data_IF_963653506629
#
_entry.id   IF_963653506629
#
_cell.length_a   1.000
_cell.length_b   1.000
_cell.length_c   1.000
_cell.angle_alpha   90.00
_cell.angle_beta   90.00
_cell.angle_gamma   90.00
#
_symmetry.space_group_name_H-M   'P 1'
#
loop_
_entity.id
_entity.type
_entity.pdbx_description
1 polymer ?
#
# COMPACT_ATOMS: atom_id res chain seq x y z
N UNK A 1 -32.28 31.24 18.39
CA UNK A 1 -32.26 30.03 17.83
C UNK A 1 -31.95 29.90 16.13
N UNK A 2 -30.32 29.40 16.03
CA UNK A 2 -30.03 29.30 14.98
C UNK A 2 -29.10 30.68 14.80
N UNK A 3 -28.03 30.50 14.38
CA UNK A 3 -26.97 30.37 13.41
C UNK A 3 -25.66 30.01 14.71
N UNK A 4 -25.31 29.34 15.91
CA UNK A 4 -24.26 28.92 16.21
C UNK A 4 -23.46 27.36 14.89
N UNK A 5 -23.36 28.34 14.06
CA UNK A 5 -22.48 27.13 12.94
C UNK A 5 -21.13 27.44 13.00
N UNK A 6 -20.32 27.09 13.99
CA UNK A 6 -19.39 26.76 14.90
C UNK A 6 -18.39 27.81 14.06
N UNK A 7 -17.76 28.97 14.62
CA UNK A 7 -16.61 29.99 14.99
C UNK A 7 -15.29 28.79 14.28
N UNK A 8 -15.22 27.98 14.60
CA UNK A 8 -14.87 26.62 14.95
C UNK A 8 -14.49 25.47 13.23
N UNK A 9 -15.53 25.48 13.21
CA UNK A 9 -15.89 25.08 11.64
C UNK A 9 -15.10 25.75 10.46
N UNK A 10 -15.19 27.26 10.91
CA UNK A 10 -15.36 28.48 9.98
C UNK A 10 -13.76 28.41 9.93
N UNK A 11 -13.41 28.82 10.79
CA UNK A 11 -11.52 28.31 11.29
C UNK A 11 -11.33 27.01 10.49
N UNK A 12 -11.47 25.74 10.88
CA UNK A 12 -11.35 24.99 9.90
C UNK A 12 -11.30 24.54 8.72
N UNK A 13 -12.22 25.29 7.77
CA UNK A 13 -12.35 25.57 6.50
C UNK A 13 -11.72 26.84 5.94
N UNK A 14 -11.49 27.81 7.01
CA UNK A 14 -10.59 28.72 6.02
C UNK A 14 -8.74 28.02 6.19
N UNK A 15 -8.64 27.30 7.38
CA UNK A 15 -7.17 26.66 7.34
C UNK A 15 -7.20 25.40 6.97
N UNK A 16 -8.18 24.87 6.15
CA UNK A 16 -8.14 23.85 4.33
C UNK A 16 -7.61 24.21 3.59
N UNK A 17 -8.17 25.88 3.42
CA UNK A 17 -8.11 26.89 2.19
C UNK A 17 -6.65 27.33 2.32
N UNK A 18 -5.74 27.45 3.12
CA UNK A 18 -5.07 28.09 3.36
C UNK A 18 -3.96 26.58 2.82
N UNK A 19 -2.44 27.36 1.99
CA UNK A 19 -2.40 26.76 1.00
C UNK A 19 -2.33 25.02 1.21
N UNK A 20 -2.79 24.41 0.39
CA UNK A 20 -3.05 23.39 0.18
C UNK A 20 -2.86 22.16 1.46
N UNK A 21 -2.92 21.79 2.54
CA UNK A 21 -1.85 21.45 3.13
C UNK A 21 -1.11 19.54 2.59
N UNK A 22 -0.09 19.71 2.84
CA UNK A 22 0.70 18.42 2.42
C UNK A 22 0.21 17.40 2.39
N UNK A 23 -0.45 17.02 3.74
CA UNK A 23 -1.43 15.63 4.01
C UNK A 23 -2.72 15.56 3.05
N UNK A 24 -3.25 16.80 2.63
CA UNK A 24 -4.36 16.21 1.40
C UNK A 24 -3.70 16.16 0.32
N UNK A 25 -2.87 16.66 0.12
CA UNK A 25 -2.06 16.79 -1.43
C UNK A 25 -1.35 15.45 -1.97
N UNK A 26 -0.33 15.40 -0.61
CA UNK A 26 0.75 14.26 -0.54
C UNK A 26 0.09 12.98 -0.12
N UNK A 27 -0.27 12.57 0.71
CA UNK A 27 -0.63 11.46 2.11
C UNK A 27 -1.99 10.94 1.34
N UNK A 28 -3.19 11.88 0.67
CA UNK A 28 -4.02 11.01 0.63
C UNK A 28 -4.09 10.16 -0.68
N UNK A 29 -3.50 10.92 -1.70
CA UNK A 29 -3.24 9.91 -2.92
C UNK A 29 -1.95 8.91 -2.78
N UNK A 30 -1.20 9.12 -2.19
CA UNK A 30 -0.45 8.02 -1.44
C UNK A 30 -1.09 6.77 -1.14
N UNK A 31 -1.99 6.78 -0.43
CA UNK A 31 -2.74 6.15 0.81
C UNK A 31 -3.70 5.23 -0.45
N UNK A 32 -3.89 6.09 -1.66
CA UNK A 32 -5.25 6.04 -2.55
C UNK A 32 -4.69 4.69 -3.60
N UNK A 33 -3.77 5.41 -3.82
CA UNK A 33 -2.30 4.46 -4.78
C UNK A 33 -2.11 3.22 -4.09
N UNK A 34 -2.10 2.92 -2.67
CA UNK A 34 -1.73 1.49 -2.38
C UNK A 34 -3.18 1.02 -2.18
N UNK A 35 -3.99 1.84 -1.71
CA UNK A 35 -5.72 1.03 -1.63
C UNK A 35 -6.38 0.83 -2.92
N UNK A 36 -5.91 0.89 -3.71
CA UNK A 36 -6.56 0.77 -5.19
C UNK A 36 -6.72 -0.31 -5.61
N UNK A 37 -8.03 -0.88 -5.54
CA UNK A 37 -8.83 -2.38 -5.34
C UNK A 37 -10.01 -1.67 -6.95
N UNK A 38 -10.45 -3.47 -7.26
CA UNK A 38 -11.15 -3.50 -8.61
C UNK A 38 -12.39 -3.79 -8.09
N UNK A 39 -12.90 -4.34 -6.47
CA UNK A 39 -14.34 -4.32 -5.87
C UNK A 39 -14.90 -3.54 -6.65
N UNK A 40 -16.49 -3.85 -6.78
CA UNK A 40 -16.96 -2.71 -6.86
C UNK A 40 -18.16 -1.92 -5.80
N UNK A 41 -18.24 -2.67 -4.82
CA UNK A 41 -18.96 -2.12 -3.15
C UNK A 41 -17.83 -1.15 -2.98
N UNK A 42 -17.83 -0.02 -2.17
CA UNK A 42 -17.59 0.97 -1.56
C UNK A 42 -16.90 0.55 -0.07
N UNK A 43 -17.40 -0.29 0.25
CA UNK A 43 -17.13 -0.94 1.83
C UNK A 43 -15.98 -1.84 1.53
N UNK A 44 -16.51 -2.59 0.93
CA UNK A 44 -15.09 -3.43 0.46
C UNK A 44 -13.42 -3.15 0.13
N UNK A 45 -14.00 -1.76 -0.59
CA UNK A 45 -12.39 -1.23 -1.56
C UNK A 45 -12.02 -0.40 -0.19
N UNK A 46 -12.97 0.71 0.50
CA UNK A 46 -12.39 0.88 2.12
C UNK A 46 -12.05 0.13 3.38
N UNK A 47 -12.26 -1.13 3.36
CA UNK A 47 -11.79 -2.73 4.17
C UNK A 47 -10.65 -2.72 3.20
N UNK A 48 -10.21 -3.00 2.20
CA UNK A 48 -8.79 -3.34 1.59
C UNK A 48 -7.60 -2.49 1.00
N UNK A 49 -8.69 -0.78 1.01
CA UNK A 49 -7.43 0.49 1.56
C UNK A 49 -6.95 0.50 2.93
N UNK A 50 -7.80 -0.19 3.72
CA UNK A 50 -7.55 -0.12 5.04
C UNK A 50 -6.46 -1.67 5.60
N UNK A 51 -6.74 -2.52 5.26
CA UNK A 51 -5.74 -3.37 4.95
C UNK A 51 -4.62 -3.08 4.61
N UNK A 52 -4.71 -2.35 3.39
CA UNK A 52 -2.77 -1.78 2.91
C UNK A 52 -2.58 -0.85 3.83
N UNK A 53 -3.33 -0.06 4.22
CA UNK A 53 -2.78 1.04 5.57
C UNK A 53 -2.57 0.42 6.73
N UNK A 54 -3.02 -1.01 7.01
CA UNK A 54 -2.33 -1.32 8.38
C UNK A 54 -1.08 -1.91 7.90
N UNK A 55 -0.85 -2.96 6.46
CA UNK A 55 0.36 -3.62 6.35
C UNK A 55 0.73 -3.30 5.17
N UNK A 56 1.71 -2.43 5.36
CA UNK A 56 2.53 -2.17 4.36
C UNK A 56 3.09 -2.84 3.06
N UNK A 57 3.34 -4.19 3.87
CA UNK A 57 3.87 -5.57 2.90
C UNK A 57 2.50 -5.57 1.96
N UNK A 58 1.09 -5.83 2.48
CA UNK A 58 0.28 -6.47 1.52
C UNK A 58 -0.22 -5.32 0.32
N UNK A 59 0.13 -3.88 0.64
CA UNK A 59 0.15 -2.73 -0.30
C UNK A 59 0.98 -2.49 -1.26
N UNK A 60 2.36 -2.80 -0.86
CA UNK A 60 3.55 -3.16 -1.73
C UNK A 60 3.58 -4.34 -2.60
N UNK A 61 3.26 -5.52 -1.63
CA UNK A 61 3.22 -6.92 -2.36
C UNK A 61 2.40 -6.91 -3.58
N UNK A 62 1.22 -6.32 -3.87
CA UNK A 62 0.30 -6.56 -4.84
C UNK A 62 0.70 -5.58 -5.62
N UNK A 63 1.12 -4.38 -5.61
CA UNK A 63 1.91 -3.29 -6.37
C UNK A 63 3.70 -3.70 -7.22
N UNK A 64 4.00 -3.90 -6.25
CA UNK A 64 5.58 -4.27 -6.65
C UNK A 64 6.19 -5.79 -7.25
N UNK A 65 5.47 -6.38 -6.70
CA UNK A 65 5.73 -8.15 -7.01
C UNK A 65 4.58 -9.09 -7.95
N UNK A 66 4.47 -8.33 -8.64
CA UNK A 66 3.13 -9.28 -9.66
C UNK A 66 3.12 -7.81 -10.99
N UNK A 67 3.61 -8.73 -11.98
CA UNK A 67 3.54 -7.91 -13.54
C UNK A 67 2.08 -7.47 -14.14
N UNK A 68 2.72 -5.96 -14.48
CA UNK A 68 1.20 -5.18 -14.65
C UNK A 68 0.20 -6.01 -15.83
N UNK A 69 0.63 -7.03 -16.58
CA UNK A 69 0.18 -7.19 -17.31
C UNK A 69 -0.57 -8.78 -16.85
N UNK A 70 0.02 -8.70 -15.79
CA UNK A 70 -1.20 -9.86 -14.78
C UNK A 70 -1.42 -9.76 -13.45
N UNK A 71 -1.73 -8.62 -13.07
CA UNK A 71 -2.27 -8.18 -12.14
C UNK A 71 -3.55 -8.61 -11.36
N UNK A 72 -4.18 -9.15 -12.53
CA UNK A 72 -5.25 -10.19 -11.99
C UNK A 72 -4.89 -11.32 -11.23
N UNK A 73 -4.11 -12.15 -11.24
CA UNK A 73 -3.71 -13.17 -10.45
C UNK A 73 -4.25 -12.79 -9.34
N UNK A 74 -3.18 -11.77 -8.55
CA UNK A 74 -3.35 -11.43 -7.15
C UNK A 74 -4.69 -11.33 -6.66
N UNK A 75 -6.23 -10.97 -7.52
CA UNK A 75 -7.25 -10.94 -7.30
C UNK A 75 -8.58 -12.05 -7.39
N UNK A 76 -7.86 -13.35 -7.81
CA UNK A 76 -8.58 -14.48 -8.08
C UNK A 76 -8.01 -15.61 -7.35
N UNK A 77 -8.84 -16.07 -6.30
CA UNK A 77 -8.91 -17.34 -5.49
C UNK A 77 -7.95 -18.43 -5.91
N UNK A 78 -7.15 -19.47 -5.26
CA UNK A 78 -6.58 -20.60 -5.97
C UNK A 78 -7.23 -21.92 -6.95
N UNK A 79 -8.54 -21.50 -6.19
CA UNK A 79 -9.70 -22.48 -7.26
C UNK A 79 -9.48 -22.03 -8.01
N UNK A 80 -9.01 -20.82 -9.13
CA UNK A 80 -9.24 -20.63 -10.22
C UNK A 80 -7.31 -21.20 -11.17
N UNK A 81 -6.95 -21.85 -10.35
CA UNK A 81 -5.81 -22.14 -11.19
C UNK A 81 -5.27 -23.40 -10.68
N UNK A 82 -4.89 -24.20 -12.10
CA UNK A 82 -4.71 -25.77 -12.22
C UNK A 82 -3.45 -26.03 -12.43
N UNK A 83 -2.75 -26.85 -12.68
CA UNK A 83 -1.42 -27.36 -13.05
C UNK A 83 -1.92 -28.23 -14.10
N UNK A 84 -0.87 -27.61 -15.30
CA UNK A 84 -1.53 -28.05 -16.49
C UNK A 84 -0.75 -29.58 -16.50
N UNK A 85 0.41 -30.12 -15.76
CA UNK A 85 0.57 -31.31 -15.95
C UNK A 85 0.14 -32.44 -15.52
N UNK A 86 -0.78 -31.96 -14.17
CA UNK A 86 -1.90 -32.61 -12.89
C UNK A 86 -3.10 -32.14 -13.24
N UNK A 87 -3.53 -31.32 -13.74
CA UNK A 87 -5.00 -31.02 -13.68
C UNK A 87 -5.11 -30.77 -12.27
N UNK A 88 -4.36 -30.58 -11.14
CA UNK A 88 -4.54 -30.20 -9.59
C UNK A 88 -4.91 -29.07 -9.22
N UNK A 89 -5.75 -28.78 -8.56
CA UNK A 89 -5.72 -26.97 -7.86
C UNK A 89 -4.65 -27.29 -7.07
N UNK A 90 -3.91 -26.26 -7.48
CA UNK A 90 -2.62 -25.44 -6.54
C UNK A 90 -2.75 -25.16 -5.37
N UNK A 91 -1.75 -25.62 -4.14
CA UNK A 91 -2.08 -25.27 -2.72
C UNK A 91 -2.07 -23.86 -2.24
N UNK A 92 -1.07 -22.95 -3.35
CA UNK A 92 -0.96 -21.56 -2.76
C UNK A 92 -1.46 -20.21 -4.13
N UNK A 93 -1.50 -19.21 -3.95
CA UNK A 93 -1.84 -18.41 -5.13
C UNK A 93 -0.59 -17.96 -5.92
N UNK A 94 -0.52 -18.24 -7.23
CA UNK A 94 0.75 -17.97 -8.19
C UNK A 94 1.21 -16.77 -8.29
N UNK A 95 1.44 -16.12 -7.07
CA UNK A 95 2.73 -14.84 -6.75
C UNK A 95 3.16 -15.19 -6.00
N UNK A 96 4.82 -13.79 -6.01
CA UNK A 96 5.49 -13.94 -5.04
C UNK A 96 6.05 -15.27 -5.05
N UNK A 97 6.53 -15.48 -3.30
CA UNK A 97 7.30 -16.75 -3.46
C UNK A 97 6.72 -18.23 -4.04
N UNK A 98 5.36 -18.41 -4.43
CA UNK A 98 4.33 -19.05 -5.12
C UNK A 98 4.18 -18.83 -6.67
N UNK A 99 5.24 -17.90 -7.51
CA UNK A 99 4.69 -17.20 -8.30
C UNK A 99 4.79 -18.63 -9.28
N UNK A 100 4.18 -18.80 -10.46
CA UNK A 100 4.13 -19.89 -11.64
C UNK A 100 3.50 -18.73 -12.74
N UNK A 101 4.30 -19.57 -14.00
CA UNK A 101 3.86 -19.28 -15.10
C UNK A 101 2.67 -19.36 -15.68
N UNK A 102 1.91 -18.24 -16.13
CA UNK A 102 0.80 -18.79 -17.18
C UNK A 102 1.24 -19.73 -18.56
N UNK A 103 0.26 -20.84 -18.90
CA UNK A 103 0.60 -21.50 -20.35
C UNK A 103 -0.05 -19.98 -21.60
N UNK A 104 1.10 -20.02 -21.94
CA UNK A 104 0.94 -18.58 -23.15
C UNK A 104 1.21 -19.30 -24.37
N UNK A 105 0.53 -18.57 -25.33
CA UNK A 105 0.84 -19.49 -26.85
C UNK A 105 2.27 -19.60 -27.48
N UNK A 106 3.17 -18.74 -26.85
CA UNK A 106 4.82 -18.77 -26.88
C UNK A 106 5.47 -20.31 -26.34
N UNK A 107 4.87 -20.99 -25.66
CA UNK A 107 5.73 -21.69 -24.49
C UNK A 107 5.82 -23.30 -24.95
N UNK A 108 4.38 -23.61 -25.46
CA UNK A 108 4.29 -25.02 -25.51
C UNK A 108 2.73 -25.31 -26.75
N UNK A 109 3.28 -25.94 -27.99
CA UNK A 109 2.29 -26.69 -28.52
C UNK A 109 1.81 -27.73 -27.71
N UNK A 110 2.15 -28.21 -26.94
CA UNK A 110 1.40 -30.00 -26.08
C UNK A 110 0.43 -29.76 -25.17
N UNK A 111 0.15 -28.54 -25.08
CA UNK A 111 -1.29 -28.07 -24.14
C UNK A 111 -2.17 -27.25 -24.71
N UNK A 112 -2.54 -28.04 -26.14
CA UNK A 112 -3.35 -27.09 -26.61
C UNK A 112 -4.36 -26.72 -26.32
N UNK A 113 -5.00 -27.74 -25.27
CA UNK A 113 -6.55 -27.34 -24.49
C UNK A 113 -6.21 -26.63 -23.35
N UNK A 114 -5.18 -26.47 -23.08
CA UNK A 114 -4.76 -25.62 -21.53
C UNK A 114 -4.25 -23.46 -22.24
N UNK A 115 -4.11 -23.99 -23.53
CA UNK A 115 -3.66 -22.69 -24.23
C UNK A 115 -5.18 -21.91 -24.54
N UNK A 116 -5.85 -22.74 -25.28
CA UNK A 116 -7.12 -22.68 -25.48
C UNK A 116 -7.78 -21.56 -24.19
N UNK A 117 -7.69 -22.93 -23.51
CA UNK A 117 -9.14 -22.07 -21.72
C UNK A 117 -7.81 -20.79 -21.62
N UNK A 118 -6.94 -20.26 -21.13
CA UNK A 118 -6.06 -19.29 -21.04
C UNK A 118 -6.52 -18.28 -22.10
N UNK A 119 -6.84 -18.46 -23.58
CA UNK A 119 -6.92 -17.59 -24.41
C UNK A 119 -7.92 -17.06 -23.87
N UNK A 120 -9.17 -17.74 -24.14
CA UNK A 120 -10.38 -17.41 -23.42
C UNK A 120 -10.59 -16.69 -22.06
N UNK A 121 -9.95 -16.92 -20.89
CA UNK A 121 -10.21 -16.33 -19.86
C UNK A 121 -9.10 -15.26 -19.78
N UNK A 122 -8.54 -14.83 -20.67
CA UNK A 122 -7.11 -14.22 -20.96
C UNK A 122 -7.93 -12.66 -21.33
N UNK A 123 -8.68 -12.86 -22.57
CA UNK A 123 -9.62 -12.04 -23.20
C UNK A 123 -10.53 -11.48 -22.36
N UNK A 124 -11.39 -12.51 -21.59
CA UNK A 124 -12.14 -11.65 -19.95
C UNK A 124 -11.91 -11.18 -19.39
N UNK A 125 -10.29 -11.32 -18.89
CA UNK A 125 -9.78 -10.03 -17.65
C UNK A 125 -8.90 -9.11 -18.99
N UNK A 126 -8.93 -8.80 -19.86
CA UNK A 126 -8.19 -8.18 -20.16
C UNK A 126 -9.40 -6.84 -20.41
N UNK A 127 -10.17 -6.84 -20.14
CA UNK A 127 -11.63 -6.12 -20.15
C UNK A 127 -11.48 -5.58 -18.88
N UNK A 128 -10.91 -6.32 -17.41
CA UNK A 128 -10.75 -6.00 -16.40
C UNK A 128 -9.43 -4.22 -16.01
N UNK A 129 -8.66 -4.62 -17.18
CA UNK A 129 -7.57 -3.89 -16.87
C UNK A 129 -8.13 -2.31 -17.80
N UNK A 130 -7.39 -1.23 -17.01
CA UNK A 130 -7.65 -0.17 -17.78
C UNK A 130 -6.24 0.41 -17.85
N UNK A 131 -6.49 1.92 -18.35
CA UNK A 131 -5.06 2.52 -18.16
C UNK A 131 -5.61 3.85 -17.42
N UNK A 132 -4.57 4.41 -16.26
CA UNK A 132 -4.71 4.91 -15.41
C UNK A 132 -4.87 6.32 -16.26
N UNK A 133 -5.92 7.16 -15.37
CA UNK A 133 -6.42 8.11 -16.47
C UNK A 133 -5.10 9.22 -16.54
N UNK A 134 -5.08 10.36 -17.24
CA UNK A 134 -4.16 11.68 -16.87
C UNK A 134 -4.31 12.27 -15.26
N UNK A 135 -5.62 12.32 -14.94
CA UNK A 135 -5.69 13.02 -13.67
C UNK A 135 -5.42 11.78 -12.56
N UNK A 136 -5.32 10.49 -12.56
CA UNK A 136 -4.26 10.10 -11.28
C UNK A 136 -3.25 9.43 -11.46
N UNK A 137 -2.59 9.74 -12.30
CA UNK A 137 -1.00 9.67 -12.77
C UNK A 137 -0.89 11.80 -11.97
N UNK A 138 -1.76 11.92 -12.38
CA UNK A 138 -1.11 13.38 -11.79
C UNK A 138 -1.15 13.71 -10.23
N UNK A 139 -2.11 12.79 -9.59
CA UNK A 139 -2.39 13.07 -8.62
C UNK A 139 -1.73 11.87 -7.82
N UNK A 140 -0.81 11.25 -8.34
CA UNK A 140 0.44 10.16 -7.98
C UNK A 140 1.91 10.95 -8.12
N UNK A 141 1.99 12.11 -9.07
CA UNK A 141 3.06 12.80 -9.33
C UNK A 141 3.50 14.13 -8.32
N UNK A 142 2.13 14.36 -8.08
CA UNK A 142 1.72 15.68 -6.60
C UNK A 142 1.84 14.68 -5.41
N UNK A 143 2.17 13.60 -5.28
CA UNK A 143 2.24 12.80 -4.13
C UNK A 143 3.34 12.26 -3.66
N UNK A 144 4.21 11.81 -4.96
CA UNK A 144 5.90 11.93 -5.55
C UNK A 144 6.13 13.43 -4.70
N UNK A 145 6.03 14.41 -5.57
CA UNK A 145 6.88 15.51 -5.11
C UNK A 145 6.61 15.70 -3.55
N UNK A 146 5.31 15.98 -3.10
CA UNK A 146 5.24 16.07 -1.48
C UNK A 146 6.03 15.18 -0.53
N UNK A 147 6.41 14.34 -0.77
CA UNK A 147 7.15 13.33 -0.18
C UNK A 147 8.19 13.27 -0.42
N UNK A 148 8.85 13.87 -1.61
CA UNK A 148 10.00 13.96 -1.95
C UNK A 148 10.71 15.15 -1.32
N UNK A 149 9.78 16.22 -1.49
CA UNK A 149 9.92 17.42 -0.61
C UNK A 149 9.64 17.36 1.23
N UNK A 150 9.22 16.49 1.17
CA UNK A 150 9.34 15.97 2.73
C UNK A 150 10.85 15.07 3.33
N UNK A 151 10.86 14.45 2.38
CA UNK A 151 12.44 13.70 2.40
C UNK A 151 13.64 14.96 2.54
N UNK A 152 13.79 15.69 1.36
CA UNK A 152 14.71 16.93 1.45
C UNK A 152 14.56 17.68 2.87
N UNK A 153 13.55 18.05 3.19
CA UNK A 153 13.24 19.46 4.31
C UNK A 153 13.94 18.78 5.23
N UNK A 154 13.81 17.14 5.43
CA UNK A 154 13.92 16.31 6.63
C UNK A 154 15.39 15.84 6.98
N UNK A 155 16.03 16.20 5.83
CA UNK A 155 17.77 15.89 6.18
C UNK A 155 18.22 17.74 6.38
N UNK A 156 17.16 18.39 5.65
CA UNK A 156 18.00 20.01 5.65
C UNK A 156 18.01 20.16 7.13
N UNK A 157 16.37 19.66 7.80
CA UNK A 157 16.23 20.17 9.60
C UNK A 157 17.36 19.40 10.54
N UNK A 158 17.61 18.07 10.42
CA UNK A 158 18.47 17.16 10.81
C UNK A 158 20.16 17.62 10.94
N UNK A 159 20.93 18.75 9.54
CA UNK A 159 21.94 19.11 9.33
C UNK A 159 22.39 20.50 9.65
N UNK A 160 20.59 21.30 9.43
CA UNK A 160 20.35 22.67 9.28
C UNK A 160 20.51 23.37 10.97
N UNK A 161 19.99 24.58 10.84
CA UNK A 161 19.91 25.16 12.13
C UNK A 161 18.39 25.15 12.70
N UNK A 162 18.71 25.37 14.01
CA UNK A 162 17.48 24.90 15.03
C UNK A 162 16.58 26.01 14.55
N UNK A 163 15.19 25.23 14.00
CA UNK A 163 14.06 26.12 13.45
C UNK A 163 12.89 25.41 14.22
N UNK A 164 12.19 26.20 14.89
CA UNK A 164 10.78 26.37 15.54
C UNK A 164 9.74 25.33 14.58
N UNK A 165 9.55 25.63 12.84
CA UNK A 165 9.13 25.44 12.05
C UNK A 165 8.32 23.99 12.09
N UNK A 166 7.02 22.86 12.29
CA UNK A 166 7.33 22.05 12.21
C UNK A 166 7.32 21.12 10.66
N UNK A 167 8.33 20.29 10.27
CA UNK A 167 8.26 19.39 9.23
C UNK A 167 7.47 18.72 8.45
N UNK A 168 7.53 18.10 7.29
CA UNK A 168 6.56 17.45 6.65
C UNK A 168 6.19 15.90 7.36
N UNK A 169 6.16 15.73 8.45
CA UNK A 169 6.28 14.54 9.32
C UNK A 169 5.18 12.99 8.53
N UNK A 170 4.01 13.51 7.98
CA UNK A 170 3.45 12.72 7.45
C UNK A 170 3.54 12.10 5.83
N UNK A 171 3.97 13.09 4.78
CA UNK A 171 4.68 12.92 3.48
C UNK A 171 6.20 12.00 4.15
N UNK A 172 6.70 11.83 4.44
CA UNK A 172 7.89 11.53 4.98
C UNK A 172 7.73 9.87 5.90
N UNK A 173 6.29 9.83 6.74
CA UNK A 173 6.00 8.52 7.45
C UNK A 173 5.49 7.70 5.87
N UNK A 174 4.83 8.09 5.18
CA UNK A 174 4.91 7.86 3.93
C UNK A 174 5.58 7.20 2.42
N UNK A 175 6.93 7.71 3.03
CA UNK A 175 7.98 7.16 2.04
C UNK A 175 7.45 5.98 1.48
N UNK A 176 7.52 4.98 2.05
CA UNK A 176 7.48 3.74 1.54
C UNK A 176 5.89 3.34 0.38
N UNK A 177 5.45 4.06 0.25
CA UNK A 177 4.38 4.43 -0.55
C UNK A 177 5.14 4.40 -1.98
N UNK A 178 6.28 5.40 -2.22
CA UNK A 178 6.68 5.66 -3.54
C UNK A 178 6.95 4.54 -4.46
N UNK A 179 7.46 3.07 -3.98
CA UNK A 179 7.67 2.41 -4.83
C UNK A 179 6.22 2.26 -5.84
N UNK A 180 4.95 1.99 -4.84
CA UNK A 180 3.90 2.16 -5.47
C UNK A 180 3.78 3.21 -6.70
N UNK A 181 3.79 4.83 -5.83
CA UNK A 181 3.22 6.04 -6.58
C UNK A 181 4.35 5.46 -8.44
N UNK A 182 5.67 5.19 -7.97
CA UNK A 182 6.23 5.10 -9.59
C UNK A 182 5.99 4.27 -10.24
N UNK A 183 5.46 2.82 -9.80
CA UNK A 183 4.77 2.26 -10.81
C UNK A 183 3.82 2.39 -11.51
N UNK A 184 2.66 3.16 -10.44
CA UNK A 184 1.79 4.00 -10.89
C UNK A 184 1.47 4.85 -12.00
N UNK A 185 2.55 5.58 -12.21
CA UNK A 185 3.27 6.85 -12.93
C UNK A 185 3.55 6.42 -14.43
N UNK A 186 4.50 5.12 -14.02
CA UNK A 186 5.54 4.49 -14.98
C UNK A 186 4.91 3.63 -15.80
N UNK A 187 3.97 2.66 -15.58
CA UNK A 187 3.19 1.19 -15.98
C UNK A 187 1.50 1.91 -16.36
N UNK A 188 1.05 2.35 -15.63
CA UNK A 188 -0.06 2.72 -15.82
C UNK A 188 -1.15 2.08 -15.98
N UNK A 189 -0.61 0.72 -15.64
CA UNK A 189 -2.29 -0.31 -15.96
C UNK A 189 -2.97 -0.52 -14.45
N UNK A 190 -4.30 -0.22 -14.56
CA UNK A 190 -4.82 -0.45 -12.95
C UNK A 190 -5.79 -1.84 -13.70
N UNK A 191 -6.27 -2.60 -12.76
CA UNK A 191 -7.51 -3.16 -12.59
C UNK A 191 -8.45 -2.56 -11.88
N UNK A 192 -9.55 -2.37 -12.61
CA UNK A 192 -10.85 -1.31 -12.77
C UNK A 192 -11.99 -2.61 -12.16
N UNK A 193 -12.15 -2.96 -12.44
CA UNK A 193 -13.38 -4.51 -12.89
C UNK A 193 -12.73 -5.82 -12.14
N UNK A 194 -13.70 -5.98 -11.09
CA UNK A 194 -13.53 -7.09 -10.77
C UNK A 194 -13.28 -8.62 -11.27
N UNK A 195 -11.92 -9.22 -10.90
CA UNK A 195 -12.05 -10.40 -12.46
C UNK A 195 -12.72 -11.43 -11.90
N UNK A 196 -12.89 -11.88 -10.59
CA UNK A 196 -13.94 -12.89 -10.21
C UNK A 196 -15.55 -12.63 -10.77
N UNK A 197 -15.69 -11.87 -11.24
CA UNK A 197 -17.21 -11.58 -11.23
C UNK A 197 -17.15 -11.72 -13.57
N UNK A 198 -16.11 -11.07 -13.66
CA UNK A 198 -15.79 -10.85 -15.45
C UNK A 198 -15.35 -12.61 -15.81
N UNK A 199 -14.78 -13.46 -15.20
CA UNK A 199 -14.31 -14.79 -15.19
C UNK A 199 -15.26 -15.68 -15.34
N UNK A 200 -16.01 -15.74 -13.73
CA UNK A 200 -17.05 -16.65 -13.38
C UNK A 200 -16.35 -17.89 -13.03
N UNK A 201 -17.22 -18.71 -12.29
CA UNK A 201 -16.72 -19.60 -11.63
C UNK A 201 -15.82 -21.02 -12.23
N UNK A 202 -16.46 -21.39 -13.75
CA UNK A 202 -16.14 -22.71 -14.26
C UNK A 202 -15.43 -21.98 -15.30
N UNK A 203 -14.57 -21.00 -15.59
CA UNK A 203 -13.41 -20.94 -16.19
C UNK A 203 -11.90 -20.71 -15.35
N UNK A 204 -11.26 -21.85 -15.53
CA UNK A 204 -9.90 -22.02 -14.91
C UNK A 204 -8.67 -21.55 -15.90
N UNK A 205 -7.38 -21.50 -15.14
CA UNK A 205 -5.92 -20.80 -15.68
C UNK A 205 -5.47 -21.74 -15.46
N UNK A 206 -4.56 -22.38 -16.52
CA UNK A 206 -3.67 -23.26 -16.27
C UNK A 206 -2.43 -22.54 -16.02
N UNK A 207 -1.59 -22.64 -15.02
CA UNK A 207 -0.23 -22.42 -14.68
C UNK A 207 0.88 -23.81 -14.81
N UNK A 208 2.01 -23.12 -14.91
CA UNK A 208 3.26 -24.51 -14.72
C UNK A 208 4.25 -23.83 -14.04
N UNK A 209 5.29 -24.51 -13.67
CA UNK A 209 6.48 -24.05 -13.01
C UNK A 209 7.52 -23.59 -13.67
N UNK A 210 8.60 -22.44 -13.18
CA UNK A 210 9.46 -21.96 -13.98
C UNK A 210 10.05 -22.75 -14.47
N UNK A 211 10.79 -22.91 -15.48
CA UNK A 211 11.85 -23.60 -15.91
C UNK A 211 13.40 -23.00 -15.68
N UNK A 212 13.44 -22.48 -16.05
CA UNK A 212 14.68 -21.42 -15.27
C UNK A 212 15.04 -20.94 -13.78
N UNK A 213 15.87 -21.65 -13.01
CA UNK A 213 15.98 -21.18 -11.49
C UNK A 213 16.25 -19.80 -11.69
N UNK A 214 16.63 -19.20 -12.30
CA UNK A 214 17.22 -17.79 -12.37
C UNK A 214 16.00 -16.41 -11.94
N UNK A 215 15.12 -16.95 -12.94
CA UNK A 215 13.80 -16.24 -12.82
C UNK A 215 12.92 -16.32 -11.66
N UNK A 216 12.94 -17.53 -11.07
CA UNK A 216 12.33 -17.69 -9.57
C UNK A 216 12.86 -16.71 -8.40
N UNK A 217 14.46 -17.08 -9.02
CA UNK A 217 15.31 -16.22 -7.52
C UNK A 217 14.74 -15.28 -7.64
N UNK A 218 15.27 -14.46 -8.94
CA UNK A 218 15.09 -12.98 -9.00
C UNK A 218 13.41 -12.55 -8.06
N UNK A 219 12.30 -13.51 -8.47
CA UNK A 219 11.00 -13.04 -7.69
C UNK A 219 11.27 -13.30 -6.09
N UNK A 220 11.95 -14.27 -5.80
CA UNK A 220 12.26 -14.21 -4.54
C UNK A 220 12.95 -13.46 -3.68
N UNK A 221 14.04 -12.64 -4.09
CA UNK A 221 14.66 -11.89 -4.09
C UNK A 221 13.49 -9.91 -4.27
N UNK A 222 12.75 -9.92 -4.87
CA UNK A 222 11.91 -8.79 -5.11
C UNK A 222 10.83 -9.04 -4.05
N UNK A 223 10.39 -10.49 -3.21
CA UNK A 223 9.73 -9.86 -2.75
C UNK A 223 10.15 -10.40 -1.10
N UNK A 224 11.26 -10.50 -0.78
CA UNK A 224 11.91 -10.30 0.62
C UNK A 224 12.47 -8.82 0.43
N UNK A 225 12.59 -8.37 -0.37
CA UNK A 225 13.26 -6.63 -0.42
C UNK A 225 12.12 -5.79 -0.03
N UNK A 226 11.12 -6.50 -0.99
CA UNK A 226 9.19 -5.91 -0.46
C UNK A 226 9.27 -6.07 1.14
N UNK A 227 9.29 -6.68 1.76
CA UNK A 227 9.03 -7.45 3.10
C UNK A 227 9.94 -6.27 3.56
N UNK A 228 11.65 -6.07 3.54
CA UNK A 228 12.14 -6.07 4.40
C UNK A 228 12.56 -4.45 4.27
N UNK A 229 11.68 -3.90 3.02
CA UNK A 229 11.26 -2.58 3.06
C UNK A 229 9.93 -1.69 3.51
N UNK A 230 9.06 -2.87 3.86
CA UNK A 230 7.84 -2.02 4.44
C UNK A 230 8.41 -2.41 5.61
N UNK A 231 9.09 -2.91 6.82
CA UNK A 231 9.27 -3.02 8.00
C UNK A 231 10.07 -2.09 8.02
N UNK A 232 11.48 -1.47 7.37
CA UNK A 232 11.98 -0.46 7.62
C UNK A 232 11.89 0.52 7.20
N UNK A 233 11.43 1.02 6.16
CA UNK A 233 11.30 2.38 5.49
C UNK A 233 10.62 2.94 6.15
N UNK A 234 9.59 2.74 6.81
CA UNK A 234 8.43 4.15 7.63
C UNK A 234 9.40 4.47 9.22
N UNK A 235 10.66 3.69 9.50
CA UNK A 235 11.50 3.80 10.73
C UNK A 235 12.55 5.45 10.38
N UNK A 236 12.21 5.69 8.76
CA UNK A 236 13.14 6.43 8.85
C UNK A 236 12.66 7.48 9.17
N UNK A 237 11.37 8.03 9.18
CA UNK A 237 10.59 9.06 9.67
C UNK A 237 10.98 8.82 11.07
N UNK A 238 11.08 8.14 11.86
CA UNK A 238 11.31 8.16 13.44
C UNK A 238 12.45 8.39 14.06
N UNK A 239 13.74 7.81 12.74
CA UNK A 239 15.01 8.34 13.44
C UNK A 239 15.43 9.68 13.07
N UNK A 240 14.70 10.22 11.72
CA UNK A 240 14.67 11.65 11.34
C UNK A 240 14.10 12.38 12.51
N UNK A 241 13.27 12.48 13.08
CA UNK A 241 12.37 13.20 13.76
C UNK A 241 13.21 12.88 15.36
N UNK A 242 13.52 11.84 15.44
CA UNK A 242 14.45 11.81 16.95
C UNK A 242 15.89 12.48 16.64
N UNK A 243 16.65 12.80 15.56
CA UNK A 243 17.74 13.38 15.67
C UNK A 243 17.48 15.22 15.16
N UNK A 244 15.78 15.27 14.91
CA UNK A 244 16.30 16.84 14.87
C UNK A 244 15.77 17.40 15.86
N UNK A 245 16.82 18.57 16.24
CA UNK A 245 16.64 19.35 17.47
C UNK A 245 15.55 20.48 16.82
N UNK A 246 14.81 20.73 17.90
CA UNK A 246 14.83 20.47 19.45
C UNK A 246 14.22 19.74 20.17
N UNK A 247 13.39 19.18 21.49
CA UNK A 247 13.47 18.66 22.17
C UNK A 247 12.06 18.29 22.33
N UNK A 248 11.28 18.75 21.70
CA UNK A 248 9.75 18.46 21.20
C UNK A 248 9.89 17.65 19.87
N UNK A 249 10.42 17.46 18.89
CA UNK A 249 10.85 16.34 17.87
C UNK A 249 10.69 15.39 18.56
N UNK A 250 11.35 14.92 19.76
CA UNK A 250 11.30 13.60 20.67
C UNK A 250 9.99 13.30 20.98
N UNK A 251 9.21 13.70 21.16
CA UNK A 251 7.77 13.40 21.73
C UNK A 251 7.09 13.01 20.32
N UNK A 252 7.21 13.82 18.80
CA UNK A 252 6.87 13.28 17.64
C UNK A 252 7.54 12.26 17.27
N UNK A 253 9.01 11.82 17.60
CA UNK A 253 9.36 10.46 17.17
C UNK A 253 8.72 9.34 18.06
N UNK A 254 8.34 9.83 19.58
CA UNK A 254 7.50 8.38 20.31
C UNK A 254 6.50 8.30 19.40
N UNK A 255 5.46 9.34 18.89
CA UNK A 255 4.27 9.77 18.30
C UNK A 255 4.41 8.40 16.70
N UNK A 256 5.38 8.79 16.10
CA UNK A 256 5.31 8.04 14.91
C UNK A 256 6.24 6.87 14.91
N UNK A 257 6.65 6.46 16.22
CA UNK A 257 7.44 4.96 16.32
C UNK A 257 6.01 3.85 16.78
N UNK A 258 4.66 4.27 17.36
CA UNK A 258 3.61 3.85 17.55
C UNK A 258 3.31 3.15 16.04
N UNK A 259 2.82 4.16 15.33
CA UNK A 259 2.46 3.68 13.84
C UNK A 259 3.08 2.77 13.08
N UNK A 260 4.83 3.18 13.55
CA UNK A 260 5.64 2.20 12.69
C UNK A 260 5.87 0.84 12.90
N UNK A 261 5.45 0.65 14.64
CA UNK A 261 5.94 -0.29 15.57
C UNK A 261 4.39 -1.28 14.72
N UNK A 262 3.40 -0.81 14.53
CA UNK A 262 2.30 -1.59 14.22
C UNK A 262 2.34 -1.82 12.23
N UNK A 263 3.16 -1.18 11.93
CA UNK A 263 3.70 -1.23 10.61
C UNK A 263 4.36 -2.74 10.74
N UNK A 264 5.35 -2.43 11.02
CA UNK A 264 7.01 -3.59 10.93
C UNK A 264 6.10 -5.08 11.72
N UNK A 265 5.28 -4.67 12.49
CA UNK A 265 4.57 -6.39 12.98
C UNK A 265 3.97 -7.03 12.02
N UNK A 266 2.72 -6.18 11.28
CA UNK A 266 1.70 -6.50 10.50
C UNK A 266 3.01 -6.63 9.20
N UNK A 267 3.62 -6.42 8.17
CA UNK A 267 4.43 -6.22 7.07
C UNK A 267 5.33 -7.62 8.11
N UNK A 268 5.92 -7.87 8.82
CA UNK A 268 6.25 -9.19 9.48
C UNK A 268 4.95 -10.36 8.89
N UNK A 269 4.09 -10.59 9.79
CA UNK A 269 2.85 -11.26 10.06
C UNK A 269 2.48 -11.28 8.72
N UNK A 270 2.50 -10.78 7.47
CA UNK A 270 1.92 -10.78 6.11
C UNK A 270 3.26 -11.61 5.61
N UNK A 271 4.13 -11.09 5.72
CA UNK A 271 5.27 -11.51 5.11
C UNK A 271 5.31 -13.33 5.23
N UNK A 272 5.01 -13.89 6.57
CA UNK A 272 5.18 -15.08 7.31
C UNK A 272 3.52 -15.97 6.35
N UNK A 273 2.59 -15.18 6.78
CA UNK A 273 1.41 -15.61 6.16
C UNK A 273 1.11 -16.14 4.49
N UNK A 274 2.01 -15.06 4.29
CA UNK A 274 2.13 -15.18 2.42
C UNK A 274 3.50 -16.42 2.37
N UNK A 275 4.30 -16.93 3.05
CA UNK A 275 5.32 -18.04 3.33
C UNK A 275 4.32 -19.10 3.16
N UNK A 276 3.75 -19.27 4.35
CA UNK A 276 2.79 -20.54 5.10
C UNK A 276 1.41 -21.03 4.55
N UNK A 277 0.80 -19.91 5.28
CA UNK A 277 -0.49 -19.96 5.36
C UNK A 277 -2.28 -19.69 4.58
N UNK A 278 -1.65 -19.10 3.28
CA UNK A 278 -2.73 -18.72 1.99
C UNK A 278 -3.67 -20.32 2.26
N UNK A 279 -2.98 -21.62 3.07
CA UNK A 279 -3.73 -23.09 3.17
C UNK A 279 -5.28 -22.82 3.49
N UNK A 280 -5.78 -21.93 4.42
CA UNK A 280 -6.61 -21.78 4.87
C UNK A 280 -7.43 -20.63 5.36
N UNK A 281 -8.79 -20.96 4.47
CA UNK A 281 -9.12 -19.83 3.99
C UNK A 281 -9.68 -18.76 5.42
N UNK A 282 -10.44 -19.88 6.44
CA UNK A 282 -10.28 -18.78 7.91
C UNK A 282 -9.29 -18.01 7.97
N UNK A 283 -7.86 -18.92 8.20
CA UNK A 283 -6.67 -17.91 8.77
C UNK A 283 -6.26 -16.66 7.60
N UNK A 284 -6.53 -16.79 5.97
CA UNK A 284 -6.62 -15.33 5.18
C UNK A 284 -7.91 -14.56 6.12
N UNK A 285 -9.07 -14.73 5.99
CA UNK A 285 -9.93 -13.62 6.73
C UNK A 285 -9.54 -13.30 8.00
N UNK A 286 -9.14 -13.95 8.93
CA UNK A 286 -8.63 -13.02 10.53
C UNK A 286 -7.95 -12.13 10.12
N UNK A 287 -6.76 -12.77 9.69
CA UNK A 287 -5.70 -11.82 8.91
C UNK A 287 -6.12 -10.76 8.03
N UNK A 288 -7.02 -10.71 7.58
CA UNK A 288 -6.99 -9.76 6.74
C UNK A 288 -8.52 -8.79 7.63
N UNK A 289 -9.09 -9.12 8.37
CA UNK A 289 -9.95 -8.71 9.16
C UNK A 289 -8.71 -8.10 10.57
N UNK A 290 -8.02 -8.61 11.01
CA UNK A 290 -6.74 -8.25 11.66
C UNK A 290 -6.56 -6.78 11.26
N UNK A 291 -5.40 -7.12 9.91
CA UNK A 291 -4.72 -5.96 9.40
C UNK A 291 -5.54 -4.90 8.73
N UNK A 292 -7.02 -5.25 8.37
CA UNK A 292 -8.29 -4.31 8.45
C UNK A 292 -8.37 -3.05 9.63
N UNK A 293 -8.42 -3.65 10.40
CA UNK A 293 -8.60 -2.94 12.02
C UNK A 293 -7.39 -2.57 12.52
N UNK A 294 -6.51 -2.69 12.18
CA UNK A 294 -5.12 -2.07 12.40
C UNK A 294 -4.83 -0.88 11.46
N UNK A 295 -5.66 -0.98 9.98
CA UNK A 295 -5.33 -0.13 9.33
C UNK A 295 -6.35 1.60 9.94
N UNK A 296 -7.24 1.19 10.14
CA UNK A 296 -8.21 2.14 10.58
C UNK A 296 -7.69 2.92 11.59
N UNK A 297 -7.14 2.09 12.49
CA UNK A 297 -6.79 2.89 14.05
C UNK A 297 -5.01 3.56 13.68
N UNK A 298 -4.36 3.39 12.36
CA UNK A 298 -3.37 3.76 11.87
C UNK A 298 -3.90 5.18 11.01
N UNK A 299 -4.73 4.97 10.11
CA UNK A 299 -5.63 5.98 9.80
C UNK A 299 -5.47 6.68 10.89
N UNK A 300 -6.74 6.66 11.95
CA UNK A 300 -7.13 7.49 12.82
C UNK A 300 -5.81 8.14 13.64
N UNK A 301 -4.60 7.43 13.68
CA UNK A 301 -3.07 8.33 14.43
C UNK A 301 -2.40 9.30 13.46
N UNK A 302 -2.56 8.49 12.05
CA UNK A 302 -1.96 9.19 11.28
C UNK A 302 -3.27 10.55 11.06
N UNK A 303 -4.64 10.97 11.53
CA UNK A 303 -5.61 11.59 11.67
C UNK A 303 -5.18 12.97 12.56
N UNK A 304 -4.72 11.93 13.76
CA UNK A 304 -4.55 13.05 15.05
C UNK A 304 -3.31 13.62 14.61
N UNK A 305 -2.18 13.07 14.48
CA UNK A 305 -0.88 13.25 13.97
C UNK A 305 -1.01 14.32 13.19
N UNK A 306 -1.83 14.74 11.88
CA UNK A 306 -2.01 16.03 11.34
C UNK A 306 -2.40 16.69 11.92
N UNK A 307 -3.55 16.75 13.09
CA UNK A 307 -3.97 17.83 13.93
C UNK A 307 -3.16 18.09 14.83
N UNK A 308 -2.38 17.19 15.37
CA UNK A 308 -0.79 17.71 16.23
C UNK A 308 0.00 18.68 15.61
N UNK A 309 0.30 18.03 14.01
CA UNK A 309 0.88 18.99 13.39
C UNK A 309 0.87 20.35 12.98
N UNK A 310 -1.00 20.57 13.22
CA UNK A 310 -1.13 21.60 12.48
C UNK A 310 -1.10 22.76 13.79
N UNK A 311 -1.42 22.44 15.02
CA UNK A 311 -1.67 22.83 16.51
C UNK A 311 -0.69 22.37 17.16
N UNK A 312 0.67 22.93 17.19
CA UNK A 312 1.71 22.84 18.03
C UNK A 312 1.40 22.97 19.57
N UNK A 313 0.49 23.79 20.20
CA UNK A 313 0.08 23.61 21.64
C UNK A 313 -0.58 22.66 21.99
N UNK A 314 -1.14 21.77 20.99
CA UNK A 314 -1.53 20.42 21.54
C UNK A 314 -0.87 19.43 21.98
N UNK A 315 0.78 19.31 21.39
CA UNK A 315 1.40 18.61 21.67
C UNK A 315 2.05 18.89 23.60
N UNK A 316 1.79 20.39 23.72
CA UNK A 316 2.19 20.45 25.27
C UNK A 316 1.30 19.56 25.96
N UNK A 317 -0.14 20.01 25.69
CA UNK A 317 -1.53 19.48 27.07
C UNK A 317 -1.58 18.13 26.64
N UNK A 318 -0.83 17.36 25.92
CA UNK A 318 -1.24 16.18 25.94
C UNK A 318 -0.25 15.58 26.43
N UNK A 319 1.36 16.00 26.07
CA UNK A 319 2.24 15.07 26.31
C UNK A 319 3.31 15.57 27.00
N UNK A 320 3.05 16.67 27.95
CA UNK A 320 3.35 17.67 29.00
C UNK A 320 4.51 18.83 28.07
N UNK A 321 4.82 19.90 29.48
CA UNK A 321 5.31 21.06 28.30
C UNK A 321 6.69 20.79 27.85
N UNK A 322 7.54 19.72 28.42
CA UNK A 322 8.89 19.20 27.23
C UNK A 322 8.21 19.20 25.78
N UNK A 323 7.05 18.73 25.64
CA UNK A 323 6.69 18.31 24.17
C UNK A 323 6.25 20.20 23.29
N UNK A 324 5.95 20.75 24.46
CA UNK A 324 5.75 22.38 23.97
C UNK A 324 7.11 22.85 23.46
N UNK A 325 8.29 22.36 23.60
CA UNK A 325 9.67 23.20 23.89
C UNK A 325 9.78 22.95 22.13
N UNK A 326 10.22 24.14 21.12
CA UNK A 326 11.02 24.50 20.51
C UNK A 326 12.40 23.91 21.30
#
# INVERSE_FOLDING_TARGET
MVLLVNQELLDLVQNLLSPMPPYVLGSLPAIATIGAAPMEDFFQKLMWLSRCLGSPFIGLFYTCNIPSDSTFIFWLPKHYFRRVETDNEIPYKPVGHHAMLLVMPEFERRFEQALQANKEALKALDECVANASVLERFSSLVAAYYISVGVIAAIARVFGPVVCEDWPYIPLLLAWTLPAIYRRIAHGRLLVRDPKKRLGNDKKLYVRKFDHFQDKESIHIRVVITAIASITVPWLAVVMAYNTPPVGFFCRSKYASVICSIWSFNSFLGYIHHLFDEKSKVADHIFGVWCSLCGLFVGFLLFVFTLLAKQPTWWADLFGSACASC
#
